data_IF_186059638999
#
_entry.id   IF_186059638999
#
_cell.length_a   1.000
_cell.length_b   1.000
_cell.length_c   1.000
_cell.angle_alpha   90.00
_cell.angle_beta   90.00
_cell.angle_gamma   90.00
#
_symmetry.space_group_name_H-M   'P 1'
#
loop_
_entity.id
_entity.type
_entity.pdbx_description
1 polymer ?
#
# COMPACT_ATOMS: atom_id res chain seq x y z
N UNK A 1 -5.04 -12.40 8.43
CA UNK A 1 -3.87 -11.49 7.69
C UNK A 1 -4.75 -11.23 5.87
N UNK A 2 -5.57 -12.38 5.22
CA UNK A 2 -6.18 -12.24 4.40
C UNK A 2 -7.26 -11.25 4.14
N UNK A 3 -7.82 -11.17 5.63
CA UNK A 3 -8.89 -10.08 5.87
C UNK A 3 -8.71 -9.59 5.93
N UNK A 4 -7.39 -8.97 6.35
CA UNK A 4 -7.03 -7.43 6.70
C UNK A 4 -6.70 -6.86 5.38
N UNK A 5 -6.47 -7.85 4.01
CA UNK A 5 -5.47 -7.35 2.92
C UNK A 5 -6.63 -6.97 2.18
N UNK A 6 -7.66 -7.97 2.26
CA UNK A 6 -9.01 -7.88 1.69
C UNK A 6 -9.60 -6.37 2.11
N UNK A 7 -9.94 -6.02 3.49
CA UNK A 7 -10.02 -5.21 3.59
C UNK A 7 -9.63 -3.68 3.48
N UNK A 8 -8.00 -3.95 3.41
CA UNK A 8 -7.59 -2.63 2.86
C UNK A 8 -7.42 -2.75 1.09
N UNK A 9 -7.85 -3.85 0.33
CA UNK A 9 -8.28 -3.74 -1.11
C UNK A 9 -9.38 -2.64 -1.00
N UNK A 10 -10.51 -3.40 -0.42
CA UNK A 10 -11.66 -2.21 -0.91
C UNK A 10 -11.65 -1.12 -0.21
N UNK A 11 -10.98 -0.56 0.43
CA UNK A 11 -10.32 0.49 1.08
C UNK A 11 -10.15 1.82 0.44
N UNK A 12 -8.46 1.23 0.00
CA UNK A 12 -7.86 2.05 -0.74
C UNK A 12 -7.37 1.38 -2.14
N UNK A 13 -7.42 -0.40 -2.19
CA UNK A 13 -7.09 -1.16 -3.49
C UNK A 13 -7.46 -0.65 -5.11
N UNK A 14 -8.89 -0.65 -4.45
CA UNK A 14 -9.68 0.02 -5.58
C UNK A 14 -9.85 1.29 -6.63
N UNK A 15 -9.58 2.12 -5.25
CA UNK A 15 -9.45 3.13 -5.68
C UNK A 15 -8.11 3.35 -6.79
N UNK A 16 -6.97 2.69 -6.00
CA UNK A 16 -5.55 2.74 -6.75
C UNK A 16 -5.38 2.10 -7.69
N UNK A 17 -6.54 0.97 -7.91
CA UNK A 17 -6.09 0.51 -8.92
C UNK A 17 -7.13 0.82 -10.07
N UNK A 18 -7.87 1.14 -9.68
CA UNK A 18 -8.73 2.91 -10.92
C UNK A 18 -8.19 3.67 -11.53
N UNK A 19 -7.35 3.74 -10.71
CA UNK A 19 -6.23 5.52 -11.32
C UNK A 19 -5.48 4.75 -12.30
N UNK A 20 -4.79 3.26 -11.88
CA UNK A 20 -4.11 2.97 -12.90
C UNK A 20 -4.48 2.48 -14.08
N UNK A 21 -5.55 1.88 -14.00
CA UNK A 21 -5.75 0.70 -14.82
C UNK A 21 -6.58 1.36 -16.08
N UNK A 22 -7.83 2.40 -15.51
CA UNK A 22 -8.41 2.90 -16.31
C UNK A 22 -7.88 3.91 -17.56
N UNK A 23 -6.57 4.48 -17.05
CA UNK A 23 -5.65 5.48 -18.50
C UNK A 23 -4.88 4.25 -19.11
N UNK A 24 -5.09 3.01 -18.32
CA UNK A 24 -3.75 1.99 -19.70
C UNK A 24 -5.23 1.32 -19.96
N UNK A 25 -6.12 1.08 -19.99
CA UNK A 25 -7.18 0.72 -20.91
C UNK A 25 -7.67 1.87 -21.69
N UNK A 26 -7.50 3.28 -21.34
CA UNK A 26 -7.81 3.95 -22.49
C UNK A 26 -6.63 4.28 -24.19
N UNK A 27 -5.61 3.84 -23.10
CA UNK A 27 -4.11 3.96 -24.09
C UNK A 27 -4.29 3.03 -24.83
N UNK A 28 -5.36 1.53 -24.34
CA UNK A 28 -5.39 0.46 -25.45
C UNK A 28 -3.94 -0.62 -25.36
N UNK A 29 -3.47 -0.75 -24.06
CA UNK A 29 -2.49 -1.49 -23.71
C UNK A 29 -2.94 -3.19 -23.51
N UNK A 30 -2.00 -3.43 -23.85
CA UNK A 30 -2.14 -5.29 -23.40
C UNK A 30 -2.97 -6.01 -22.43
N UNK A 31 -3.98 -6.58 -22.50
CA UNK A 31 -4.55 -7.69 -21.03
C UNK A 31 -3.41 -7.77 -20.25
N UNK A 32 -2.31 -8.19 -20.84
CA UNK A 32 -1.17 -9.01 -20.03
C UNK A 32 -0.61 -7.71 -19.19
N UNK A 33 -0.60 -6.73 -19.59
CA UNK A 33 -0.09 -5.44 -19.31
C UNK A 33 -0.82 -4.71 -17.94
N UNK A 34 -2.37 -5.07 -18.08
CA UNK A 34 -3.27 -4.59 -17.35
C UNK A 34 -3.02 -5.31 -16.37
N UNK A 35 -2.88 -6.74 -16.74
CA UNK A 35 -2.83 -7.65 -15.43
C UNK A 35 -1.84 -7.13 -14.27
N UNK A 36 -0.64 -6.72 -15.00
CA UNK A 36 0.45 -6.42 -13.72
C UNK A 36 0.19 -5.56 -13.36
N UNK A 37 -0.34 -4.35 -13.95
CA UNK A 37 -0.65 -3.21 -13.26
C UNK A 37 -1.27 -3.39 -12.27
N UNK A 38 -2.81 -4.21 -12.37
CA UNK A 38 -3.81 -4.55 -11.16
C UNK A 38 -2.87 -5.04 -10.19
N UNK A 39 -2.40 -5.90 -10.31
CA UNK A 39 -0.89 -6.37 -9.22
C UNK A 39 -0.10 -5.62 -8.54
N UNK A 40 0.34 -5.07 -9.71
CA UNK A 40 1.32 -3.72 -8.95
C UNK A 40 -0.01 -2.74 -7.98
N UNK A 41 -1.22 -2.59 -7.90
CA UNK A 41 -1.62 -1.48 -7.38
C UNK A 41 -1.95 -2.35 -6.08
N UNK A 42 -2.58 -3.78 -6.10
CA UNK A 42 -2.82 -4.55 -5.16
C UNK A 42 -1.70 -4.02 -4.36
N UNK A 43 -0.42 -4.70 -4.76
CA UNK A 43 0.91 -4.54 -3.99
C UNK A 43 0.90 -3.55 -3.31
N UNK A 44 1.44 -2.45 -4.03
CA UNK A 44 1.36 -0.82 -3.55
C UNK A 44 0.54 -0.22 -2.46
N UNK A 45 -1.11 -0.46 -2.86
CA UNK A 45 -1.86 -0.14 -2.54
C UNK A 45 -1.68 -0.72 -0.49
N UNK A 46 -1.67 -2.13 -0.08
CA UNK A 46 -1.37 -2.44 0.73
C UNK A 46 0.05 -1.97 1.66
N UNK A 47 1.10 -1.37 0.47
CA UNK A 47 2.05 -0.91 1.18
C UNK A 47 2.04 0.18 2.13
N UNK A 48 1.48 0.86 1.02
CA UNK A 48 0.73 2.38 1.34
C UNK A 48 -0.30 2.45 2.66
N UNK A 49 -0.69 1.50 3.11
CA UNK A 49 -1.70 1.62 3.50
C UNK A 49 -1.35 0.96 5.34
N UNK A 50 -0.14 0.40 5.20
CA UNK A 50 0.49 -0.33 6.51
C UNK A 50 1.27 1.23 6.57
N UNK A 51 1.92 1.58 5.58
CA UNK A 51 2.95 2.81 6.29
C UNK A 51 2.20 4.36 6.76
N UNK A 52 0.88 4.06 6.38
CA UNK A 52 -0.47 4.91 7.02
C UNK A 52 -0.18 4.41 8.22
N UNK A 53 -0.66 3.27 8.66
CA UNK A 53 -0.85 3.07 9.99
C UNK A 53 0.54 2.95 10.57
N UNK A 54 1.75 2.81 10.50
CA UNK A 54 2.81 2.97 11.38
C UNK A 54 3.31 4.53 11.38
N UNK A 55 2.93 4.93 10.74
CA UNK A 55 2.94 6.80 10.80
C UNK A 55 1.80 6.95 11.49
N UNK A 56 0.33 7.05 11.88
CA UNK A 56 -0.25 7.21 12.80
C UNK A 56 0.31 6.66 14.07
N UNK A 57 0.27 5.25 14.30
CA UNK A 57 0.95 4.90 15.67
C UNK A 57 2.62 5.71 16.12
N UNK A 58 3.05 6.24 15.36
CA UNK A 58 4.15 7.15 15.86
C UNK A 58 3.94 8.50 15.72
N UNK A 59 3.28 8.91 14.95
CA UNK A 59 2.74 10.77 15.20
C UNK A 59 1.90 10.30 16.59
N UNK A 60 1.51 9.63 16.88
CA UNK A 60 0.12 9.95 18.38
C UNK A 60 1.15 9.79 19.77
N UNK A 61 2.29 8.87 19.07
CA UNK A 61 3.19 8.49 20.60
C UNK A 61 3.90 10.06 20.68
N UNK A 62 4.55 10.40 19.42
CA UNK A 62 5.19 11.85 19.43
C UNK A 62 4.59 13.01 20.01
N UNK A 63 2.74 13.24 19.64
CA UNK A 63 2.22 14.48 20.12
C UNK A 63 1.90 14.56 21.43
N UNK A 64 1.40 13.22 22.08
CA UNK A 64 0.99 13.74 23.51
C UNK A 64 1.41 12.62 24.17
N UNK A 65 2.16 11.89 24.38
CA UNK A 65 2.70 10.40 25.50
C UNK A 65 1.46 9.71 25.05
N UNK A 66 0.27 10.02 24.80
CA UNK A 66 -1.09 9.48 24.97
C UNK A 66 -0.92 7.81 23.88
N UNK A 67 -1.21 6.91 25.12
CA UNK A 67 -1.17 5.91 24.05
C UNK A 67 -1.95 6.16 22.72
N UNK A 68 -1.55 5.31 21.50
CA UNK A 68 -1.72 5.02 20.24
C UNK A 68 -3.07 4.67 19.74
N UNK A 69 -3.73 5.43 19.21
CA UNK A 69 -4.72 5.00 18.65
C UNK A 69 -5.72 5.17 18.40
N UNK A 70 -6.86 6.25 18.05
CA UNK A 70 -7.94 6.54 18.09
C UNK A 70 -8.31 5.08 17.13
N UNK A 71 -7.87 4.52 16.55
CA UNK A 71 -7.93 3.01 15.88
C UNK A 71 -8.05 1.92 16.92
N UNK A 72 -7.40 1.97 18.15
CA UNK A 72 -7.52 1.08 18.87
C UNK A 72 -9.20 1.51 19.93
N UNK A 73 -8.96 2.49 20.24
CA UNK A 73 -10.45 3.42 20.72
C UNK A 73 -11.72 2.75 19.94
N UNK A 74 -11.66 3.00 18.47
CA UNK A 74 -12.72 3.07 17.55
C UNK A 74 -12.77 1.37 17.19
N UNK A 75 -12.30 0.29 18.13
CA UNK A 75 -11.93 -0.72 17.76
C UNK A 75 -11.84 -1.25 16.47
N UNK A 76 -10.99 -0.33 15.37
CA UNK A 76 -10.44 -0.64 14.20
C UNK A 76 -9.44 -1.46 13.93
N UNK A 77 -9.72 -2.74 13.20
CA UNK A 77 -8.35 -3.35 13.08
C UNK A 77 -7.28 -3.05 12.00
N UNK A 78 -5.88 -2.48 12.35
CA UNK A 78 -5.07 -2.13 11.80
C UNK A 78 -3.69 -3.07 11.43
N UNK A 79 -3.12 -2.81 10.42
CA UNK A 79 -1.57 -4.08 10.21
C UNK A 79 -1.22 -3.94 11.76
N UNK A 80 -1.01 -2.38 11.96
CA UNK A 80 -0.02 -2.72 13.32
C UNK A 80 -0.51 -3.17 14.17
N UNK A 81 -2.16 -3.40 14.71
CA UNK A 81 -2.73 -3.74 15.80
C UNK A 81 -2.84 -5.50 15.38
N UNK A 82 -2.55 -5.80 14.70
CA UNK A 82 -2.33 -7.16 14.39
C UNK A 82 -0.78 -7.73 14.68
N UNK A 83 -0.11 -7.36 13.87
CA UNK A 83 1.03 -7.94 13.65
C UNK A 83 2.64 -6.85 14.92
N UNK A 84 2.21 -5.97 15.52
CA UNK A 84 3.02 -5.08 15.63
C UNK A 84 3.50 -4.12 14.55
N UNK A 85 4.58 -3.42 15.33
CA UNK A 85 5.42 -2.54 14.98
C UNK A 85 5.96 -3.06 13.75
N UNK A 86 6.98 -4.05 14.47
CA UNK A 86 7.90 -4.98 13.71
C UNK A 86 7.44 -6.08 12.35
N UNK A 87 6.34 -6.41 12.82
CA UNK A 87 5.40 -7.60 11.91
C UNK A 87 4.92 -6.40 10.56
N UNK A 88 4.28 -5.66 11.16
CA UNK A 88 3.67 -4.69 9.96
C UNK A 88 4.77 -3.89 9.06
N UNK A 89 6.00 -3.50 9.28
CA UNK A 89 7.14 -3.16 8.93
C UNK A 89 7.40 -4.23 7.86
N UNK A 90 7.72 -5.19 7.98
CA UNK A 90 8.00 -6.89 7.33
C UNK A 90 7.09 -6.88 6.21
N UNK A 91 6.23 -6.88 6.38
CA UNK A 91 4.97 -7.23 5.52
C UNK A 91 4.73 -5.96 4.38
N UNK A 92 4.81 -4.73 5.06
CA UNK A 92 4.95 -3.72 3.98
C UNK A 92 6.27 -3.60 2.85
N UNK A 93 7.42 -4.17 3.65
CA UNK A 93 8.51 -4.30 2.35
C UNK A 93 8.39 -5.40 1.43
N UNK A 94 7.56 -6.56 2.26
CA UNK A 94 7.30 -8.11 1.35
C UNK A 94 6.14 -7.19 0.41
N UNK A 95 5.02 -6.80 0.22
CA UNK A 95 4.24 -5.69 -0.54
C UNK A 95 5.11 -4.79 -1.45
N UNK A 96 6.09 -4.26 -1.08
CA UNK A 96 7.08 -3.28 -1.68
C UNK A 96 7.71 -3.72 -3.01
N UNK A 97 8.34 -4.71 -2.41
CA UNK A 97 8.98 -6.02 -3.40
C UNK A 97 8.36 -6.61 -4.50
N UNK A 98 7.16 -6.94 -3.98
CA UNK A 98 6.04 -7.72 -4.88
C UNK A 98 5.31 -6.89 -5.96
N UNK A 99 5.12 -5.44 -5.56
CA UNK A 99 4.71 -4.27 -6.62
C UNK A 99 5.98 -3.87 -7.54
N UNK A 100 7.39 -3.40 -7.07
CA UNK A 100 8.43 -3.74 -7.78
C UNK A 100 8.81 -5.27 -8.59
N UNK A 101 8.63 -6.42 -8.32
CA UNK A 101 8.65 -7.15 -9.14
C UNK A 101 7.98 -7.23 -10.57
N UNK A 102 6.38 -6.79 -10.11
CA UNK A 102 5.41 -6.70 -10.96
C UNK A 102 5.71 -5.49 -12.28
N UNK A 103 6.09 -4.21 -11.62
CA UNK A 103 7.15 -3.33 -12.37
C UNK A 103 7.97 -4.18 -13.58
N UNK A 104 8.63 -4.88 -12.76
CA UNK A 104 10.01 -5.13 -13.68
C UNK A 104 9.27 -6.23 -14.96
N UNK A 105 8.37 -6.41 -14.78
CA UNK A 105 7.25 -7.41 -15.67
C UNK A 105 6.92 -6.49 -17.14
N UNK A 106 6.85 -5.27 -16.66
CA UNK A 106 6.26 -4.48 -17.70
C UNK A 106 7.38 -4.03 -18.74
N UNK A 107 6.99 -4.20 -19.94
CA UNK A 107 7.90 -3.77 -21.38
C UNK A 107 7.59 -2.02 -21.61
N UNK A 108 7.55 -1.17 -20.32
CA UNK A 108 7.75 0.08 -20.54
C UNK A 108 8.24 1.01 -19.74
N UNK A 109 8.71 1.77 -20.06
CA UNK A 109 9.46 3.13 -18.79
C UNK A 109 8.01 2.91 -17.43
N UNK A 110 8.75 2.84 -16.34
CA UNK A 110 8.44 2.85 -15.54
C UNK A 110 8.41 3.20 -13.65
N UNK A 111 9.85 3.93 -14.53
CA UNK A 111 10.36 5.09 -13.56
C UNK A 111 9.59 5.81 -12.71
N UNK A 112 8.58 6.18 -13.60
CA UNK A 112 7.46 7.20 -12.42
C UNK A 112 7.02 6.29 -11.44
N UNK A 113 6.43 5.13 -12.00
CA UNK A 113 5.77 3.94 -10.40
C UNK A 113 6.57 3.81 -9.50
N UNK A 114 7.78 3.54 -10.15
CA UNK A 114 8.99 3.24 -9.05
C UNK A 114 9.36 4.58 -7.78
N UNK A 115 9.48 5.48 -8.47
CA UNK A 115 9.60 6.44 -7.97
C UNK A 115 8.23 6.93 -7.18
N UNK A 116 7.56 6.70 -7.35
CA UNK A 116 6.14 7.41 -6.92
C UNK A 116 5.68 5.91 -5.59
N UNK A 117 5.82 4.62 -5.87
CA UNK A 117 6.17 3.45 -4.98
C UNK A 117 6.95 3.90 -3.32
N UNK A 118 8.28 4.22 -4.31
CA UNK A 118 9.17 4.95 -2.76
C UNK A 118 9.10 6.00 -2.29
N UNK A 119 8.55 6.93 -2.84
CA UNK A 119 7.85 7.94 -2.04
C UNK A 119 7.04 7.48 -1.39
N UNK A 120 6.06 6.92 -1.50
CA UNK A 120 5.28 6.31 -0.65
C UNK A 120 5.38 5.47 0.49
N UNK A 121 6.11 4.67 0.22
CA UNK A 121 6.87 3.56 1.61
C UNK A 121 7.67 4.39 2.46
N UNK A 122 8.54 5.67 2.21
CA UNK A 122 9.40 6.25 2.83
C UNK A 122 9.55 7.52 3.24
N UNK A 123 7.86 8.26 3.00
CA UNK A 123 7.17 9.38 3.52
C UNK A 123 7.11 9.22 4.91
N UNK A 124 7.19 11.10 5.55
CA UNK A 124 7.35 11.17 6.89
C UNK A 124 5.94 11.84 6.89
N UNK A 125 5.47 12.00 7.90
CA UNK A 125 4.68 13.11 7.98
C UNK A 125 4.78 14.44 8.80
#
# INVERSE_FOLDING_TARGET
MEELNTVCYYKTGIAFEASLVMPAILAQVKETEIATLKKFAYHAGIAFQIQDDLLDVQGNLEQLGKPGGQDAENNTSTFVSILGQEGASREMWEHYCLAMEALQEMPRNTAFLKHLLNYMVNRER
#
